data_IF_570682396910
#
_entry.id   IF_570682396910
#
_cell.length_a   1.000
_cell.length_b   1.000
_cell.length_c   1.000
_cell.angle_alpha   90.00
_cell.angle_beta   90.00
_cell.angle_gamma   90.00
#
_symmetry.space_group_name_H-M   'P 1'
#
loop_
_entity.id
_entity.type
_entity.pdbx_description
1 polymer ?
#
# COMPACT_ATOMS: atom_id res chain seq x y z
N UNK A 1 -17.62 -6.73 3.19
CA UNK A 1 -16.21 -7.20 2.47
C UNK A 1 -15.85 -8.65 2.62
N UNK A 2 -16.22 -9.26 3.70
CA UNK A 2 -15.98 -10.56 4.19
C UNK A 2 -16.94 -11.42 2.92
N UNK A 3 -18.54 -10.95 2.70
CA UNK A 3 -18.77 -11.98 1.44
C UNK A 3 -18.51 -11.40 0.41
N UNK A 4 -17.70 -10.68 0.00
CA UNK A 4 -16.72 -10.45 -1.19
C UNK A 4 -15.92 -11.79 -1.20
N UNK A 5 -14.89 -11.85 -0.17
CA UNK A 5 -13.78 -12.69 0.09
C UNK A 5 -14.29 -14.39 -0.15
N UNK A 6 -15.27 -14.30 1.06
CA UNK A 6 -16.15 -15.71 0.73
C UNK A 6 -16.31 -16.17 -1.09
N UNK A 7 -17.43 -15.12 -1.37
CA UNK A 7 -17.86 -15.34 -2.81
C UNK A 7 -16.93 -15.19 -3.56
N UNK A 8 -15.57 -15.06 -3.64
CA UNK A 8 -14.24 -15.30 -4.04
C UNK A 8 -13.37 -16.87 -3.98
N UNK A 9 -13.75 -16.84 -2.38
CA UNK A 9 -13.33 -18.32 -2.19
C UNK A 9 -14.00 -19.33 -2.90
N UNK A 10 -15.59 -19.05 -2.83
CA UNK A 10 -16.20 -20.17 -3.93
C UNK A 10 -16.24 -20.05 -5.06
N UNK A 11 -16.24 -19.10 -5.67
CA UNK A 11 -15.38 -19.04 -7.06
C UNK A 11 -14.07 -19.85 -7.72
N UNK A 12 -13.52 -19.45 -6.30
CA UNK A 12 -11.78 -20.34 -6.79
C UNK A 12 -12.71 -22.14 -6.50
N UNK A 13 -13.35 -22.71 -5.42
CA UNK A 13 -13.50 -23.84 -5.37
C UNK A 13 -14.34 -23.89 -6.50
N UNK A 14 -14.89 -24.00 -7.15
CA UNK A 14 -15.94 -24.15 -8.57
C UNK A 14 -14.94 -24.08 -9.09
N UNK A 15 -14.14 -23.25 -10.04
CA UNK A 15 -13.04 -23.43 -11.02
C UNK A 15 -11.81 -24.52 -10.51
N UNK A 16 -11.80 -24.64 -9.26
CA UNK A 16 -11.17 -25.76 -9.24
C UNK A 16 -11.11 -27.41 -9.63
N UNK A 17 -13.37 -27.11 -9.98
CA UNK A 17 -13.73 -28.58 -10.78
C UNK A 17 -13.73 -28.63 -11.50
N UNK A 18 -13.00 -27.36 -12.56
CA UNK A 18 -13.53 -27.50 -13.87
C UNK A 18 -12.22 -27.39 -14.69
N UNK A 19 -11.23 -27.03 -14.85
CA UNK A 19 -10.10 -26.83 -15.05
C UNK A 19 -8.37 -27.34 -14.66
N UNK A 20 -8.54 -28.53 -14.26
CA UNK A 20 -7.07 -28.79 -13.54
C UNK A 20 -5.57 -28.21 -13.56
N UNK A 21 -5.22 -27.78 -14.50
CA UNK A 21 -4.29 -26.96 -14.93
C UNK A 21 -4.18 -24.91 -14.50
N UNK A 22 -5.60 -24.46 -15.20
CA UNK A 22 -5.63 -22.91 -14.85
C UNK A 22 -5.92 -23.07 -13.81
N UNK A 23 -6.41 -23.33 -12.68
CA UNK A 23 -6.41 -23.56 -11.26
C UNK A 23 -5.50 -23.03 -10.38
N UNK A 24 -3.92 -23.37 -10.88
CA UNK A 24 -2.56 -22.74 -9.89
C UNK A 24 -2.82 -20.76 -10.11
N UNK A 25 -3.07 -20.90 -11.23
CA UNK A 25 -2.69 -18.56 -11.89
C UNK A 25 -4.21 -18.48 -11.41
N UNK A 26 -5.19 -18.86 -11.44
CA UNK A 26 -6.05 -18.20 -10.56
C UNK A 26 -6.58 -18.03 -9.73
N UNK A 27 -5.83 -19.35 -8.73
CA UNK A 27 -5.95 -19.22 -7.19
C UNK A 27 -4.75 -18.21 -6.60
N UNK A 28 -3.63 -17.95 -7.50
CA UNK A 28 -2.13 -17.22 -7.05
C UNK A 28 -3.08 -15.68 -7.66
N UNK A 29 -3.43 -15.13 -8.83
CA UNK A 29 -4.52 -14.08 -8.93
C UNK A 29 -5.42 -14.01 -7.86
N UNK A 30 -5.72 -14.49 -7.27
CA UNK A 30 -6.61 -14.12 -6.14
C UNK A 30 -6.33 -13.70 -4.64
N UNK A 31 -5.03 -14.81 -4.45
CA UNK A 31 -3.88 -14.04 -3.78
C UNK A 31 -3.68 -12.94 -3.96
N UNK A 32 -3.30 -12.87 -4.70
CA UNK A 32 -2.78 -11.42 -5.29
C UNK A 32 -3.91 -9.68 -5.13
N UNK A 33 -5.12 -10.52 -4.87
CA UNK A 33 -6.57 -9.69 -4.85
C UNK A 33 -6.27 -9.48 -3.32
N UNK A 34 -6.54 -10.22 -2.68
CA UNK A 34 -6.62 -10.82 -1.54
C UNK A 34 -5.81 -9.87 -0.41
N UNK A 35 -4.28 -10.59 -0.61
CA UNK A 35 -3.44 -9.98 0.55
C UNK A 35 -3.15 -8.12 0.61
N UNK A 36 -2.71 -7.61 -0.99
CA UNK A 36 -2.42 -6.33 -1.04
C UNK A 36 -4.07 -5.56 -0.66
N UNK A 37 -5.24 -5.76 -0.91
CA UNK A 37 -6.54 -4.92 -0.25
C UNK A 37 -6.25 -5.40 0.89
N UNK A 38 -6.14 -6.57 1.97
CA UNK A 38 -6.43 -6.75 2.89
C UNK A 38 -5.57 -5.84 3.93
N UNK A 39 -4.18 -5.87 2.96
CA UNK A 39 -3.44 -4.86 3.97
C UNK A 39 -3.59 -3.78 3.85
N UNK A 40 -3.87 -3.43 2.74
CA UNK A 40 -4.57 -1.28 2.78
C UNK A 40 -5.53 -1.19 2.87
N UNK A 41 -6.52 -2.18 3.06
CA UNK A 41 -8.20 -1.84 4.03
C UNK A 41 -7.70 -1.81 5.80
N UNK A 42 -6.72 -2.88 5.94
CA UNK A 42 -6.83 -2.77 7.40
C UNK A 42 -5.16 -1.56 7.98
N UNK A 43 -5.03 -1.12 6.74
CA UNK A 43 -4.06 0.23 7.33
C UNK A 43 -5.26 1.42 7.15
N UNK A 44 -6.29 1.37 6.29
CA UNK A 44 -7.21 2.48 6.53
C UNK A 44 -7.91 2.59 7.55
N UNK A 45 -8.49 1.59 7.79
CA UNK A 45 -9.30 0.83 9.31
C UNK A 45 -8.47 1.65 9.88
N UNK A 46 -7.25 1.23 10.90
CA UNK A 46 -6.46 1.32 11.32
C UNK A 46 -6.23 3.11 11.61
N UNK A 47 -6.25 3.79 10.39
CA UNK A 47 -5.98 5.37 10.21
C UNK A 47 -7.29 6.09 10.28
N UNK A 48 -8.48 5.42 10.28
CA UNK A 48 -9.59 5.71 10.33
C UNK A 48 -10.05 5.92 11.68
N UNK A 49 -9.23 4.58 12.55
CA UNK A 49 -9.46 5.24 14.25
C UNK A 49 -8.08 5.97 14.94
N UNK A 50 -7.56 6.56 14.01
CA UNK A 50 -6.07 6.93 14.73
C UNK A 50 -5.05 6.32 16.01
N UNK A 51 -5.11 4.94 14.79
CA UNK A 51 -4.25 3.87 14.91
C UNK A 51 -3.40 3.56 14.62
N UNK A 52 -2.49 4.47 14.06
CA UNK A 52 -1.16 4.20 14.57
C UNK A 52 -0.88 5.17 15.40
N UNK A 53 -0.47 5.37 17.39
CA UNK A 53 -0.55 5.98 17.81
C UNK A 53 0.94 6.79 18.64
N UNK A 54 1.77 5.84 17.75
CA UNK A 54 3.65 5.83 18.02
C UNK A 54 4.13 6.12 16.45
N UNK A 55 5.21 5.81 16.48
CA UNK A 55 6.32 5.95 15.72
C UNK A 55 6.38 4.22 15.21
N UNK A 56 6.97 3.53 16.40
CA UNK A 56 6.67 1.92 16.59
C UNK A 56 5.66 1.62 16.11
N UNK A 57 4.07 2.05 16.26
CA UNK A 57 3.20 1.59 16.30
C UNK A 57 3.33 1.43 14.74
N UNK A 58 3.48 2.87 13.95
CA UNK A 58 3.03 2.93 12.83
C UNK A 58 4.20 2.05 11.61
N UNK A 59 5.21 1.70 12.61
CA UNK A 59 6.31 0.90 11.68
C UNK A 59 5.70 -0.50 11.84
N UNK A 60 5.01 -0.41 13.26
CA UNK A 60 4.47 -1.95 12.93
C UNK A 60 3.82 -2.05 12.06
N UNK A 61 2.66 -1.16 11.81
CA UNK A 61 1.81 -1.37 10.35
C UNK A 61 2.24 -1.46 9.61
N UNK A 62 3.49 -0.58 8.93
CA UNK A 62 4.35 -1.69 7.77
C UNK A 62 4.65 -2.94 7.69
N UNK A 63 5.00 -3.06 8.89
CA UNK A 63 5.71 -4.73 9.05
C UNK A 63 4.76 -5.58 8.78
N UNK A 64 3.91 -5.13 9.51
CA UNK A 64 2.81 -5.93 9.15
C UNK A 64 1.82 -6.23 8.17
N UNK A 65 1.82 -5.14 7.15
CA UNK A 65 1.36 -5.19 6.34
C UNK A 65 1.97 -5.71 4.76
N UNK A 66 3.30 -5.83 5.30
CA UNK A 66 4.64 -6.35 3.98
C UNK A 66 4.62 -7.99 4.54
N UNK A 67 4.57 -8.05 6.09
CA UNK A 67 4.69 -9.66 6.03
C UNK A 67 3.20 -10.26 5.83
N UNK A 68 1.96 -9.82 5.73
CA UNK A 68 0.39 -10.25 5.16
C UNK A 68 1.23 -10.37 3.79
N UNK A 69 1.38 -9.37 3.07
CA UNK A 69 1.57 -9.21 1.47
C UNK A 69 3.06 -10.68 1.26
N UNK A 70 3.82 -10.67 1.57
CA UNK A 70 4.75 -11.79 1.92
C UNK A 70 4.10 -13.31 1.98
N UNK A 71 3.19 -13.12 2.67
CA UNK A 71 2.61 -14.57 3.20
C UNK A 71 1.86 -14.78 1.97
N UNK A 72 1.29 -14.09 1.18
CA UNK A 72 0.58 -14.07 -0.10
C UNK A 72 1.30 -14.52 -1.16
N UNK A 73 2.00 -13.85 -1.01
CA UNK A 73 3.17 -13.95 -2.68
C UNK A 73 3.75 -15.52 -2.08
N UNK A 74 4.22 -15.71 -0.74
CA UNK A 74 4.64 -17.44 -0.30
C UNK A 74 3.60 -18.46 -1.24
N UNK A 75 2.24 -17.76 -0.79
CA UNK A 75 1.28 -19.22 -1.60
C UNK A 75 1.22 -18.70 -2.77
N UNK A 76 1.01 -17.94 -3.53
CA UNK A 76 1.20 -17.57 -4.85
C UNK A 76 2.60 -18.13 -5.88
N UNK A 77 3.71 -18.41 -5.15
CA UNK A 77 4.79 -18.89 -5.54
C UNK A 77 4.56 -20.64 -5.31
N UNK A 78 4.49 -20.94 -4.35
CA UNK A 78 4.06 -22.71 -4.13
C UNK A 78 2.99 -22.61 -5.21
N UNK A 79 1.87 -22.42 -5.22
CA UNK A 79 0.91 -22.41 -6.22
C UNK A 79 1.79 -22.32 -7.75
N UNK A 80 2.46 -21.75 -8.17
CA UNK A 80 3.33 -21.30 -9.35
C UNK A 80 4.14 -22.13 -9.36
N UNK A 81 5.02 -23.06 -8.54
CA UNK A 81 5.52 -23.83 -8.30
C UNK A 81 6.42 -25.33 -9.33
N UNK A 82 5.48 -24.98 -10.93
CA UNK A 82 6.05 -25.92 -11.94
C UNK A 82 6.72 -25.64 -12.65
N UNK A 83 7.60 -26.65 -12.99
CA UNK A 83 8.96 -26.78 -13.94
C UNK A 83 9.02 -25.30 -14.91
N UNK A 84 7.46 -25.28 -15.70
CA UNK A 84 7.37 -24.26 -16.40
C UNK A 84 7.36 -23.10 -16.11
N UNK A 85 7.32 -22.75 -14.88
CA UNK A 85 7.33 -21.16 -14.35
C UNK A 85 8.79 -20.83 -13.88
N UNK A 86 9.39 -22.26 -13.52
CA UNK A 86 10.95 -21.88 -13.09
C UNK A 86 11.67 -21.42 -14.54
N UNK A 87 11.71 -22.27 -15.33
CA UNK A 87 12.53 -22.42 -16.42
C UNK A 87 11.86 -21.21 -17.78
N UNK A 88 10.99 -19.85 -16.72
CA UNK A 88 10.05 -18.77 -18.01
C UNK A 88 9.43 -19.35 -18.87
N UNK A 89 8.95 -20.64 -19.12
CA UNK A 89 8.74 -21.09 -20.57
C UNK A 89 7.10 -20.22 -20.06
N UNK A 90 6.70 -20.24 -19.58
CA UNK A 90 4.99 -19.53 -18.70
C UNK A 90 5.59 -18.22 -17.28
N UNK A 91 4.69 -17.48 -17.88
CA UNK A 91 4.53 -16.65 -17.50
C UNK A 91 3.47 -15.72 -16.51
N UNK A 92 3.14 -15.68 -14.99
CA UNK A 92 1.88 -15.28 -14.27
C UNK A 92 1.36 -13.78 -15.19
N UNK A 93 0.20 -14.71 -16.17
CA UNK A 93 -0.82 -13.54 -16.71
C UNK A 93 -1.73 -12.81 -15.84
N UNK A 94 -1.85 -13.39 -14.99
CA UNK A 94 -2.66 -12.43 -13.70
C UNK A 94 -2.11 -10.84 -13.36
N UNK A 95 -0.57 -11.23 -13.38
CA UNK A 95 -0.21 -9.40 -12.76
C UNK A 95 -0.57 -8.35 -12.87
N UNK A 96 -1.30 -8.17 -14.56
CA UNK A 96 -1.93 -6.50 -14.44
C UNK A 96 -2.95 -6.29 -13.62
N UNK A 97 -3.89 -7.44 -13.52
CA UNK A 97 -4.92 -7.44 -12.39
C UNK A 97 -5.12 -7.75 -11.32
N UNK A 98 -3.32 -8.49 -10.71
CA UNK A 98 -3.12 -8.62 -9.51
C UNK A 98 -2.68 -7.24 -9.18
N UNK A 99 -2.35 -6.05 -10.21
CA UNK A 99 -1.77 -4.42 -9.50
C UNK A 99 -2.93 -4.26 -9.86
N UNK A 100 -3.80 -3.89 -10.43
CA UNK A 100 -4.58 -2.70 -11.11
C UNK A 100 -5.62 -2.88 -10.05
N UNK A 101 -6.58 -3.97 -9.99
CA UNK A 101 -7.29 -4.05 -8.83
C UNK A 101 -7.66 -3.59 -7.17
N UNK A 102 -6.41 -4.05 -6.84
CA UNK A 102 -5.97 -3.93 -5.14
C UNK A 102 -5.70 -2.26 -5.31
N UNK A 103 -5.18 -1.65 -5.80
CA UNK A 103 -4.80 -0.14 -6.41
C UNK A 103 -5.97 0.26 -6.46
N UNK A 104 -7.03 0.23 -7.08
CA UNK A 104 -8.49 0.44 -7.56
C UNK A 104 -9.05 0.73 -6.48
N UNK A 105 -9.27 -0.68 -5.70
CA UNK A 105 -9.99 -0.94 -4.73
C UNK A 105 -9.81 -0.09 -3.30
N UNK A 106 -8.12 -0.01 -3.22
CA UNK A 106 -8.18 1.65 -1.98
C UNK A 106 -8.44 2.64 -2.33
N UNK A 107 -8.31 3.19 -3.90
CA UNK A 107 -8.52 4.55 -4.36
C UNK A 107 -9.99 4.51 -3.97
N UNK A 108 -11.07 3.89 -4.27
CA UNK A 108 -12.37 3.84 -4.10
C UNK A 108 -12.55 3.61 -2.46
N UNK A 109 -12.01 3.30 -1.80
CA UNK A 109 -12.06 3.49 -0.34
C UNK A 109 -11.52 4.58 0.32
N UNK A 110 -10.56 4.93 0.01
CA UNK A 110 -9.77 6.44 0.21
C UNK A 110 -10.74 7.37 -0.26
N UNK A 111 -11.38 7.35 -1.60
CA UNK A 111 -12.16 8.82 -2.03
C UNK A 111 -13.52 8.88 -1.49
N UNK A 112 -14.31 7.80 -1.74
CA UNK A 112 -15.62 7.42 -1.93
C UNK A 112 -16.16 6.58 -0.42
N UNK A 113 -15.21 6.00 0.18
CA UNK A 113 -15.45 5.20 1.14
C UNK A 113 -15.99 3.94 1.22
N UNK A 114 -15.70 3.50 -0.06
CA UNK A 114 -16.33 1.95 -0.46
C UNK A 114 -15.56 0.64 0.14
N UNK A 115 -16.50 0.07 0.99
CA UNK A 115 -15.86 -0.55 1.74
C UNK A 115 -15.38 -0.41 3.51
N UNK A 116 -15.65 0.80 3.39
CA UNK A 116 -15.23 1.80 5.01
C UNK A 116 -16.33 0.75 6.00
N UNK A 117 -15.82 0.47 7.24
CA UNK A 117 -16.83 0.41 8.24
C UNK A 117 -18.05 1.44 8.57
N UNK A 118 -19.07 0.84 8.29
CA UNK A 118 -20.30 1.50 8.96
C UNK A 118 -20.82 2.08 7.40
N UNK A 119 -20.13 1.91 6.20
CA UNK A 119 -20.81 2.42 4.99
C UNK A 119 -21.89 2.19 4.71
N UNK A 120 -23.02 2.97 4.40
CA UNK A 120 -24.06 2.44 3.63
C UNK A 120 -24.51 3.25 2.27
N UNK A 121 -25.31 2.61 1.43
CA UNK A 121 -25.59 2.53 0.06
C UNK A 121 -25.97 4.00 0.15
N UNK A 122 -26.12 4.95 0.92
CA UNK A 122 -26.95 6.43 0.48
C UNK A 122 -25.65 7.41 1.01
N UNK A 123 -24.91 6.82 1.84
CA UNK A 123 -23.66 7.70 2.54
C UNK A 123 -22.67 7.32 0.66
N UNK A 124 -22.86 6.24 0.03
CA UNK A 124 -21.66 6.33 -0.93
C UNK A 124 -22.51 7.11 -2.24
N UNK A 125 -23.65 7.15 -2.59
CA UNK A 125 -24.14 7.87 -3.54
C UNK A 125 -23.80 8.92 -3.14
N UNK A 126 -23.91 9.66 -2.01
CA UNK A 126 -23.85 10.85 -1.86
C UNK A 126 -22.38 11.41 -1.94
N UNK A 127 -21.52 11.06 -1.44
CA UNK A 127 -19.86 10.86 -1.96
C UNK A 127 -19.81 10.80 -3.25
N UNK A 128 -20.77 10.28 -4.02
CA UNK A 128 -20.10 9.87 -5.19
C UNK A 128 -20.69 11.37 -6.21
N UNK A 129 -21.57 11.42 -6.02
CA UNK A 129 -22.77 12.83 -6.34
C UNK A 129 -21.46 13.97 -5.98
N UNK A 130 -21.14 14.29 -4.71
CA UNK A 130 -20.42 15.42 -4.74
C UNK A 130 -19.15 15.54 -4.66
N UNK A 131 -18.64 14.10 -5.43
CA UNK A 131 -16.94 14.03 -6.17
C UNK A 131 -17.19 14.42 -7.50
N UNK A 132 -18.72 14.13 -8.43
CA UNK A 132 -19.34 14.24 -9.44
C UNK A 132 -19.22 15.63 -9.78
N UNK A 133 -19.97 16.40 -8.54
CA UNK A 133 -19.85 17.91 -8.92
C UNK A 133 -18.73 18.89 -8.23
N UNK A 134 -18.03 18.37 -7.69
CA UNK A 134 -16.62 19.05 -7.30
C UNK A 134 -16.02 19.72 -8.46
N UNK A 135 -15.68 21.12 -8.34
CA UNK A 135 -14.86 21.65 -10.02
C UNK A 135 -13.18 21.17 -9.06
N UNK A 136 -13.02 20.18 -10.01
CA UNK A 136 -11.45 19.15 -10.00
C UNK A 136 -10.99 20.43 -9.58
N UNK A 137 -9.75 20.41 -8.94
CA UNK A 137 -8.96 21.73 -8.83
C UNK A 137 -7.92 21.18 -9.41
N UNK A 138 -7.15 21.83 -10.87
CA UNK A 138 -6.05 21.72 -11.63
C UNK A 138 -4.97 20.54 -10.75
N UNK A 139 -5.00 21.07 -9.46
CA UNK A 139 -3.71 19.81 -8.26
C UNK A 139 -3.92 18.78 -8.66
N UNK A 140 -5.68 18.07 -8.04
CA UNK A 140 -6.25 16.83 -8.51
C UNK A 140 -5.83 16.18 -9.46
N UNK A 141 -6.03 16.74 -10.70
CA UNK A 141 -5.88 16.18 -12.35
C UNK A 141 -4.61 16.49 -12.25
N UNK A 142 -3.41 16.73 -12.14
CA UNK A 142 -2.36 16.97 -11.79
C UNK A 142 -1.54 15.77 -11.30
N UNK A 143 -2.09 15.72 -10.00
CA UNK A 143 -1.86 14.36 -9.10
C UNK A 143 -1.92 13.37 -9.37
N UNK A 144 -3.62 12.86 -10.09
CA UNK A 144 -4.00 11.75 -10.34
C UNK A 144 -3.40 11.54 -12.03
N UNK A 145 -2.97 12.96 -12.86
CA UNK A 145 -2.36 12.47 -13.72
C UNK A 145 -0.68 11.83 -13.74
N UNK A 146 -0.06 12.49 -12.39
CA UNK A 146 1.01 11.94 -12.24
C UNK A 146 0.92 10.44 -11.91
N UNK A 147 0.33 9.96 -10.49
CA UNK A 147 -0.27 8.41 -10.31
C UNK A 147 -0.64 7.71 -11.47
N UNK A 148 -1.48 8.64 -12.91
CA UNK A 148 -1.79 7.43 -13.85
C UNK A 148 -0.23 6.59 -14.63
N UNK A 149 0.54 8.01 -14.15
CA UNK A 149 1.53 7.93 -15.32
C UNK A 149 2.12 7.41 -14.82
N UNK A 150 2.53 7.49 -13.28
CA UNK A 150 3.78 6.43 -12.66
C UNK A 150 3.12 5.08 -12.72
N UNK A 151 2.08 4.73 -12.54
CA UNK A 151 1.34 3.18 -12.96
C UNK A 151 1.06 2.55 -14.35
N UNK A 152 1.72 3.60 -15.41
CA UNK A 152 1.23 3.35 -16.98
C UNK A 152 2.60 2.54 -16.53
N UNK A 153 3.82 3.90 -16.54
CA UNK A 153 5.33 3.41 -16.66
C UNK A 153 5.50 2.33 -15.89
N UNK A 154 5.04 1.58 -14.93
CA UNK A 154 5.34 0.78 -14.11
C UNK A 154 4.83 -0.44 -15.17
N UNK A 155 3.09 -0.27 -15.64
CA UNK A 155 2.89 -1.67 -16.18
C UNK A 155 3.52 -1.63 -17.67
N UNK A 156 3.97 -0.60 -18.46
CA UNK A 156 4.53 -0.70 -19.38
C UNK A 156 6.32 -1.26 -19.20
N UNK A 157 6.73 -0.96 -17.79
CA UNK A 157 8.08 -1.22 -17.69
C UNK A 157 8.39 -2.95 -16.66
N UNK A 158 6.85 -3.59 -16.76
CA UNK A 158 7.39 -4.52 -16.06
C UNK A 158 6.97 -5.61 -16.95
N UNK A 159 6.88 -5.81 -18.14
CA UNK A 159 6.38 -6.81 -19.36
C UNK A 159 7.64 -6.43 -20.30
N UNK A 160 8.99 -5.60 -20.45
CA UNK A 160 9.39 -5.34 -21.29
C UNK A 160 11.09 -4.95 -20.27
N UNK A 161 11.80 -5.91 -20.80
CA UNK A 161 13.18 -6.18 -20.53
C UNK A 161 14.12 -5.07 -21.56
N UNK A 162 13.09 -4.37 -22.25
CA UNK A 162 14.09 -3.93 -23.41
C UNK A 162 14.03 -2.05 -23.30
N UNK A 163 13.75 -1.21 -22.47
CA UNK A 163 13.78 -0.33 -22.57
C UNK A 163 14.59 0.55 -22.22
N UNK A 164 15.05 1.36 -22.95
CA UNK A 164 16.48 2.36 -22.97
C UNK A 164 16.78 2.54 -21.56
N UNK A 165 17.84 1.82 -20.90
CA UNK A 165 17.89 2.76 -19.20
C UNK A 165 19.04 3.37 -19.66
N UNK A 166 18.60 4.33 -18.83
CA UNK A 166 19.63 5.85 -18.89
C UNK A 166 20.97 5.19 -18.24
N UNK A 167 22.37 5.54 -18.46
CA UNK A 167 23.32 5.09 -17.87
C UNK A 167 23.64 5.50 -16.27
N UNK A 168 23.06 6.13 -16.03
CA UNK A 168 22.94 6.63 -14.68
C UNK A 168 22.09 5.66 -13.88
N UNK A 169 20.81 5.27 -14.61
CA UNK A 169 20.10 3.91 -13.81
C UNK A 169 20.92 2.73 -13.98
N UNK A 170 22.11 2.27 -15.34
CA UNK A 170 22.76 1.45 -14.74
C UNK A 170 23.64 0.76 -13.92
N UNK A 171 24.73 2.14 -13.61
CA UNK A 171 25.38 2.53 -12.41
C UNK A 171 24.66 2.51 -11.46
N UNK A 172 23.73 3.11 -11.12
CA UNK A 172 22.73 2.68 -9.84
C UNK A 172 22.67 1.43 -9.29
N UNK A 173 22.36 0.70 -10.60
CA UNK A 173 21.58 -0.82 -10.25
C UNK A 173 22.69 -1.35 -10.28
N UNK A 174 24.19 -1.42 -10.54
CA UNK A 174 25.52 -1.72 -10.26
C UNK A 174 26.20 -1.55 -8.90
N UNK A 175 25.76 -0.25 -8.35
CA UNK A 175 25.76 -0.18 -6.89
C UNK A 175 25.04 -0.60 -6.17
N UNK A 176 24.06 -0.89 -6.33
CA UNK A 176 23.00 -1.42 -5.56
C UNK A 176 23.61 -3.39 -5.55
N UNK A 177 23.95 -3.64 -6.52
CA UNK A 177 24.20 -4.85 -6.75
C UNK A 177 25.51 -5.56 -6.03
N UNK A 178 26.45 -4.36 -5.75
CA UNK A 178 27.69 -4.84 -5.37
C UNK A 178 27.23 -4.40 -3.75
N UNK A 179 26.79 -3.55 -3.24
CA UNK A 179 26.56 -3.47 -2.16
C UNK A 179 25.33 -4.23 -1.26
N UNK A 180 24.48 -4.79 -1.96
CA UNK A 180 23.99 -5.85 -1.74
C UNK A 180 23.41 -6.97 -2.69
N UNK A 181 24.20 -8.18 -1.89
CA UNK A 181 24.46 -9.32 -2.76
C UNK A 181 23.12 -10.05 -3.78
N UNK A 182 21.91 -9.12 -3.19
CA UNK A 182 20.35 -9.21 -3.85
C UNK A 182 20.06 -7.68 -4.10
N UNK A 183 20.06 -7.44 -5.46
CA UNK A 183 19.85 -5.82 -5.68
C UNK A 183 18.23 -5.42 -4.94
N UNK A 184 18.05 -4.33 -4.33
CA UNK A 184 16.52 -4.00 -3.48
C UNK A 184 15.84 -3.63 -4.55
N UNK A 185 14.06 -3.92 -4.75
CA UNK A 185 13.26 -3.36 -5.62
C UNK A 185 13.29 -2.14 -5.59
N UNK A 186 14.53 -0.85 -6.35
CA UNK A 186 14.23 0.42 -6.16
C UNK A 186 12.93 1.07 -6.31
N UNK A 187 11.79 0.45 -6.99
CA UNK A 187 10.24 0.76 -7.04
C UNK A 187 9.72 0.74 -5.51
N UNK A 188 10.17 -0.58 -5.08
CA UNK A 188 9.45 -0.54 -3.52
C UNK A 188 10.07 -0.13 -2.14
N UNK A 189 11.78 0.15 -2.69
CA UNK A 189 12.09 1.02 -1.93
C UNK A 189 12.02 2.28 -2.01
N UNK A 190 11.87 3.12 -3.25
CA UNK A 190 11.90 4.65 -3.04
C UNK A 190 10.80 5.00 -2.96
N UNK A 191 9.46 4.18 -3.62
CA UNK A 191 8.35 5.08 -3.29
C UNK A 191 6.94 4.47 -2.80
N UNK A 192 7.07 2.96 -2.95
CA UNK A 192 6.04 2.16 -2.38
C UNK A 192 6.06 1.93 -0.81
N UNK A 193 6.97 1.60 -0.36
CA UNK A 193 6.91 1.21 1.59
C UNK A 193 7.03 2.82 1.88
N UNK A 194 8.11 3.33 1.42
CA UNK A 194 8.52 4.54 2.41
C UNK A 194 6.71 5.76 2.33
N UNK A 195 6.18 5.66 1.49
CA UNK A 195 4.96 6.09 1.21
C UNK A 195 3.48 5.59 2.58
N UNK A 196 3.77 4.22 2.16
CA UNK A 196 3.17 3.38 2.99
C UNK A 196 3.58 4.02 4.72
N UNK A 197 4.74 3.59 5.31
CA UNK A 197 4.83 4.46 6.58
C UNK A 197 4.81 5.71 6.50
N UNK A 198 5.38 6.63 5.42
CA UNK A 198 4.30 8.16 5.68
C UNK A 198 3.28 8.37 6.11
N UNK A 199 2.46 7.90 5.29
CA UNK A 199 0.78 7.59 5.79
C UNK A 199 0.33 7.40 7.09
N UNK A 200 1.22 6.26 7.46
CA UNK A 200 1.15 5.80 8.48
C UNK A 200 1.71 6.97 10.10
N UNK A 201 3.05 7.70 9.38
CA UNK A 201 3.37 8.89 10.44
C UNK A 201 2.57 10.34 10.07
N UNK A 202 1.90 10.38 8.83
CA UNK A 202 0.73 11.33 8.91
C UNK A 202 -0.11 11.36 9.80
N UNK A 203 -0.75 10.09 10.14
CA UNK A 203 -1.82 10.36 11.45
C UNK A 203 -0.81 10.24 12.91
N UNK A 204 0.39 9.71 13.24
CA UNK A 204 1.15 9.68 14.44
C UNK A 204 0.91 11.65 14.73
N UNK A 205 1.60 12.10 13.90
CA UNK A 205 1.99 13.78 13.91
C UNK A 205 0.78 14.62 13.50
N UNK A 206 -0.46 14.20 13.10
CA UNK A 206 -2.14 14.97 13.44
C UNK A 206 -1.48 15.62 11.58
N UNK A 207 -1.40 15.40 10.76
CA UNK A 207 -1.43 15.66 9.14
C UNK A 207 -2.09 14.86 8.21
N UNK A 208 -3.38 14.33 8.58
CA UNK A 208 -3.78 13.61 8.38
C UNK A 208 -4.87 13.36 6.78
N UNK A 209 -4.35 14.86 6.64
CA UNK A 209 -4.84 14.96 4.78
C UNK A 209 -3.97 14.39 3.99
N UNK A 210 -3.05 14.01 4.65
CA UNK A 210 -1.89 13.03 3.59
C UNK A 210 -1.80 11.75 3.81
N UNK A 211 -2.58 11.22 4.75
CA UNK A 211 -2.52 9.77 5.20
C UNK A 211 -3.33 8.86 3.64
N UNK A 212 -4.35 9.54 3.39
CA UNK A 212 -4.87 8.95 1.91
C UNK A 212 -4.51 8.89 0.69
N UNK A 213 -3.95 10.05 0.52
CA UNK A 213 -2.81 10.02 -0.86
C UNK A 213 -1.65 9.20 -0.57
N UNK A 214 -0.86 8.74 0.44
CA UNK A 214 0.28 8.48 0.55
C UNK A 214 -0.49 6.98 1.14
N UNK A 215 -1.66 6.50 1.64
CA UNK A 215 -2.20 5.23 1.20
C UNK A 215 -2.25 4.47 -0.45
N UNK A 216 -2.66 5.21 -0.91
CA UNK A 216 -2.90 4.80 -2.27
C UNK A 216 -1.69 4.95 -3.08
N UNK A 217 -0.56 5.77 -2.94
CA UNK A 217 0.59 5.48 -3.30
C UNK A 217 1.61 4.47 -2.76
N UNK A 218 1.62 3.97 -1.25
CA UNK A 218 2.10 3.33 -0.37
C UNK A 218 1.79 1.04 -1.11
N UNK A 219 -0.01 1.61 -1.98
CA UNK A 219 -0.46 0.33 -2.65
C UNK A 219 0.34 -0.25 -3.19
N UNK A 220 1.30 0.83 -4.36
CA UNK A 220 2.23 0.04 -5.34
C UNK A 220 3.45 -0.75 -4.65
N UNK A 221 3.90 -0.39 -3.51
CA UNK A 221 4.77 -1.24 -2.70
C UNK A 221 4.19 -2.75 -2.62
N UNK A 222 3.36 -2.27 -1.92
CA UNK A 222 2.27 -3.78 -1.52
C UNK A 222 2.00 -4.80 -2.63
N UNK A 223 1.86 -3.98 -3.37
CA UNK A 223 1.26 -4.46 -4.89
C UNK A 223 2.64 -5.36 -5.54
N UNK A 224 3.82 -4.11 -5.38
CA UNK A 224 4.99 -4.89 -5.82
C UNK A 224 6.00 -5.90 -5.37
N UNK A 225 5.57 -5.75 -3.96
CA UNK A 225 5.85 -7.15 -2.90
C UNK A 225 5.37 -8.53 -3.28
N UNK A 226 4.30 -8.26 -3.53
CA UNK A 226 3.48 -9.68 -4.08
C UNK A 226 3.82 -10.47 -5.27
N UNK A 227 4.19 -9.39 -6.63
CA UNK A 227 4.48 -9.57 -7.40
C UNK A 227 5.75 -10.50 -7.90
N UNK A 228 6.74 -9.66 -6.58
CA UNK A 228 7.89 -10.31 -6.55
C UNK A 228 8.31 -11.43 -6.25
N UNK A 229 7.04 -12.02 -5.86
CA UNK A 229 6.85 -13.87 -5.81
C UNK A 229 6.46 -14.32 -6.10
N UNK A 230 5.95 -13.53 -7.83
CA UNK A 230 5.25 -14.18 -9.01
C UNK A 230 6.78 -14.55 -9.86
N UNK A 231 7.64 -13.76 -9.75
CA UNK A 231 8.73 -14.26 -10.90
C UNK A 231 9.70 -15.26 -10.51
N UNK A 232 9.41 -16.78 -10.76
CA UNK A 232 9.68 -17.70 -10.08
C UNK A 232 11.23 -18.43 -10.25
N UNK A 233 11.48 -17.54 -11.97
CA UNK A 233 12.93 -17.35 -12.39
C UNK A 233 13.84 -17.14 -11.36
N UNK A 234 13.61 -16.25 -10.54
CA UNK A 234 14.51 -15.95 -9.11
C UNK A 234 14.24 -16.89 -7.96
N UNK A 235 15.47 -17.56 -7.39
CA UNK A 235 15.72 -18.20 -5.83
C UNK A 235 14.41 -17.73 -4.97
N UNK A 236 13.63 -18.17 -4.40
CA UNK A 236 12.83 -17.96 -3.48
C UNK A 236 13.54 -17.12 -2.05
N UNK A 237 14.77 -17.68 -1.75
CA UNK A 237 15.58 -17.11 -0.83
C UNK A 237 15.95 -15.39 -1.05
N UNK A 238 16.32 -15.32 -2.26
CA UNK A 238 16.96 -14.04 -3.13
C UNK A 238 15.89 -13.17 -3.13
N UNK A 239 14.66 -13.08 -3.33
CA UNK A 239 13.00 -12.51 -3.29
C UNK A 239 12.72 -11.75 -2.35
N UNK A 240 12.77 -13.17 -1.33
CA UNK A 240 12.92 -12.57 0.58
C UNK A 240 13.99 -11.93 0.89
N UNK A 241 15.06 -11.77 0.80
CA UNK A 241 16.18 -10.65 1.01
C UNK A 241 15.82 -9.71 0.72
N UNK A 242 15.55 -9.34 -1.24
CA UNK A 242 14.99 -8.27 -1.51
C UNK A 242 14.06 -7.45 -0.92
N UNK A 243 12.96 -7.93 -0.38
CA UNK A 243 12.28 -7.69 -0.20
C UNK A 243 12.14 -7.20 1.43
N UNK A 244 12.51 -8.11 2.34
CA UNK A 244 13.55 -7.76 3.51
C UNK A 244 14.39 -6.06 3.31
N UNK A 245 15.65 -6.03 2.46
CA UNK A 245 16.28 -5.12 2.02
C UNK A 245 15.59 -3.81 1.41
N UNK A 246 14.58 -3.91 1.04
CA UNK A 246 13.70 -2.71 0.40
C UNK A 246 12.78 -2.58 2.10
N UNK A 247 12.52 -2.99 2.48
CA UNK A 247 11.36 -3.01 4.27
C UNK A 247 12.53 -1.88 5.05
N UNK A 248 13.35 -2.44 5.17
CA UNK A 248 14.32 -1.95 6.37
C UNK A 248 14.77 -0.49 5.73
N UNK A 249 15.20 -0.39 4.51
CA UNK A 249 15.45 0.87 4.15
C UNK A 249 14.72 1.74 3.68
N UNK A 250 13.24 1.62 3.37
CA UNK A 250 12.51 2.39 3.16
C UNK A 250 11.70 2.99 5.14
N UNK A 251 12.30 1.91 5.70
CA UNK A 251 11.36 2.17 7.08
C UNK A 251 12.78 3.33 7.46
N UNK A 252 13.81 3.54 6.92
CA UNK A 252 14.64 4.50 7.23
C UNK A 252 14.65 5.73 6.88
N UNK A 253 14.30 5.66 5.57
CA UNK A 253 14.30 6.76 4.33
C UNK A 253 13.36 6.92 4.91
N UNK A 254 12.08 6.83 5.17
CA UNK A 254 10.43 7.80 5.90
C UNK A 254 10.31 8.13 7.12
N UNK A 255 11.16 7.35 7.93
CA UNK A 255 11.78 8.10 9.31
C UNK A 255 12.01 9.37 9.07
N UNK A 256 12.99 8.95 8.49
CA UNK A 256 13.92 10.37 7.87
C UNK A 256 13.43 11.69 7.23
N UNK A 257 12.65 11.21 6.52
CA UNK A 257 11.82 11.91 5.63
C UNK A 257 10.60 12.93 6.11
N UNK A 258 10.27 11.65 7.06
CA UNK A 258 8.47 11.99 8.03
C UNK A 258 9.37 12.89 8.95
N UNK A 259 10.34 12.64 9.90
CA UNK A 259 10.99 13.64 10.81
C UNK A 259 11.32 15.42 10.00
N UNK A 260 11.63 15.14 9.45
CA UNK A 260 12.44 16.64 8.63
C UNK A 260 11.08 17.47 7.83
N UNK A 261 9.89 16.42 7.44
CA UNK A 261 8.85 17.26 7.23
C UNK A 261 8.09 17.95 8.33
N UNK A 262 7.74 16.79 9.44
CA UNK A 262 6.82 16.71 10.72
C UNK A 262 7.24 17.12 11.69
N UNK A 263 8.30 16.23 11.80
CA UNK A 263 8.88 16.03 13.21
C UNK A 263 8.98 17.84 14.12
N UNK A 264 9.17 18.80 13.24
CA UNK A 264 9.79 20.35 13.70
C UNK A 264 8.64 21.38 14.00
N UNK A 265 7.67 20.37 13.56
CA UNK A 265 5.95 21.50 13.95
C UNK A 265 5.71 21.22 15.79
N UNK A 266 5.60 22.26 16.25
CA UNK A 266 5.28 22.25 17.74
C UNK A 266 3.59 21.72 18.07
N UNK A 267 3.78 20.56 18.51
CA UNK A 267 2.57 19.74 19.21
C UNK A 267 1.40 20.64 19.19
N UNK A 268 0.40 21.39 18.51
CA UNK A 268 -0.60 21.72 19.08
C UNK A 268 -1.17 21.39 19.77
N UNK A 269 -0.58 21.95 21.83
CA UNK A 269 -1.38 21.55 22.23
C UNK A 269 -3.15 22.20 22.50
N UNK A 270 -3.93 20.79 22.33
CA UNK A 270 -5.31 21.41 22.57
C UNK A 270 -5.30 22.38 23.60
N UNK A 271 -6.13 23.67 22.60
CA UNK A 271 -6.72 24.39 23.72
C UNK A 271 -7.29 23.79 25.08
N UNK A 272 -7.79 24.22 26.17
CA UNK A 272 -7.71 23.84 27.44
C UNK A 272 -10.02 24.00 26.73
N UNK A 273 -10.24 23.19 27.29
CA UNK A 273 -11.72 22.90 27.21
C UNK A 273 -12.43 24.27 27.79
N UNK A 274 -13.48 24.91 26.90
CA UNK A 274 -13.96 25.87 27.18
C UNK A 274 -14.37 26.40 28.98
N UNK A 275 -14.66 24.98 29.49
CA UNK A 275 -15.50 24.59 30.80
C UNK A 275 -13.80 24.75 32.02
N UNK A 276 -12.67 24.81 31.12
CA UNK A 276 -11.65 24.85 32.17
C UNK A 276 -11.13 26.09 31.86
N UNK A 277 -11.53 27.16 31.44
CA UNK A 277 -11.24 28.57 31.08
C UNK A 277 -12.08 29.12 31.89
N UNK A 278 -13.73 29.25 32.17
CA UNK A 278 -14.52 29.16 33.00
C UNK A 278 -13.84 29.34 34.39
N UNK A 279 -13.67 28.05 35.04
CA UNK A 279 -12.59 27.97 36.46
C UNK A 279 -12.29 28.75 36.67
N UNK A 280 -10.92 29.59 35.37
CA UNK A 280 -9.80 30.77 35.95
C UNK A 280 -10.44 31.90 35.94
N UNK A 281 -11.49 32.22 35.52
CA UNK A 281 -12.16 33.39 35.81
C UNK A 281 -13.41 33.94 36.34
N UNK A 282 -13.68 32.76 37.14
CA UNK A 282 -13.88 33.14 39.20
C UNK A 282 -12.87 33.78 39.74
N UNK A 283 -13.28 34.39 40.21
CA UNK A 283 -12.33 35.50 41.51
C UNK A 283 -12.87 34.14 43.12
N UNK A 284 -11.61 33.94 43.71
CA UNK A 284 -11.91 32.76 45.27
C UNK A 284 -12.85 33.78 45.54
N UNK A 285 -13.85 33.13 45.82
CA UNK A 285 -14.87 33.68 46.91
C UNK A 285 -14.64 34.19 48.35
N UNK A 286 -14.50 35.10 48.70
CA UNK A 286 -13.96 35.41 50.05
C UNK A 286 -14.85 34.79 51.18
N UNK A 287 -14.25 34.70 52.05
CA UNK A 287 -15.14 33.90 53.31
C UNK A 287 -15.81 34.85 53.64
N UNK A 288 -16.85 34.63 54.04
CA UNK A 288 -18.11 35.06 55.08
C UNK A 288 -17.59 34.70 56.64
#
# INVERSE_FOLDING_TARGET
WLTWWLALGLLTAALWLVAPGAHNSAVALLAGLAYPTLAGWLLYTAFAADRPRTVWGAVGALWGSLALVVLGGLVAAGLLGSTAYYLAAKSFAGVKLAHLVPLLAIVALVTIGFGAPGADRRTLRARLATLWNQPVSTGYLLLGAAAFLALALMLLRSGNEGADVSALELRFRALLEHVFRARPRTKEFLLGDPALLLAALAIVWRQRQWAGPLLILGMVGLVGTFNTFCHLHTPLSQSLLRTFHAAWLSTLLALLVGWWLWGRQPRRVAAPPESELADLTEPPGGPN
#
